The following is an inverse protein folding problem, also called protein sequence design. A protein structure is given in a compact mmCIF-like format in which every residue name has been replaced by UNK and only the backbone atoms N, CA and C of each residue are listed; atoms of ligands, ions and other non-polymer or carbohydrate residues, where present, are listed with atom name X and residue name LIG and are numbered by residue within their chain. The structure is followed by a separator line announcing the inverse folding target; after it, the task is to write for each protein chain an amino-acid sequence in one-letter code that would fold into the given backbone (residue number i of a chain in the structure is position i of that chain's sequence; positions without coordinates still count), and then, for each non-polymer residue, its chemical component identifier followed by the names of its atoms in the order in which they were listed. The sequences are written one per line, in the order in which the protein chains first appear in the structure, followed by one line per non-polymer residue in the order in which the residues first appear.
data_IF_624772385643
#
_entry.id   IF_624772385643
#
_cell.length_a   1.000
_cell.length_b   1.000
_cell.length_c   1.000
_cell.angle_alpha   90.00
_cell.angle_beta   90.00
_cell.angle_gamma   90.00
#
_symmetry.space_group_name_H-M   'P 1'
#
loop_
_entity.id
_entity.type
_entity.pdbx_description
1 polymer ?
#
# COMPACT_ATOMS: atom_id res chain seq x y z
N UNK A 1 -11.31 0.99 26.73
CA UNK A 1 -11.19 2.54 27.18
C UNK A 1 -10.40 3.23 27.87
N UNK A 2 -11.52 3.13 29.14
CA UNK A 2 -11.24 3.30 30.44
C UNK A 2 -9.53 3.83 30.90
N UNK A 3 -9.19 2.28 31.09
CA UNK A 3 -7.68 2.62 31.14
C UNK A 3 -6.60 2.72 30.10
N UNK A 4 -7.04 3.38 29.16
CA UNK A 4 -6.06 3.93 28.17
C UNK A 4 -5.62 5.17 28.44
N UNK A 5 -4.44 5.39 28.06
CA UNK A 5 -3.89 6.85 27.85
C UNK A 5 -3.42 7.33 27.14
N UNK A 6 -3.53 6.91 26.13
CA UNK A 6 -3.41 7.14 24.59
C UNK A 6 -4.09 6.30 23.75
N UNK A 7 -4.30 6.79 22.03
CA UNK A 7 -4.48 5.40 21.05
C UNK A 7 -3.22 5.53 20.12
N UNK A 8 -2.61 4.37 19.85
CA UNK A 8 -2.20 3.73 18.86
C UNK A 8 -2.71 3.64 17.55
N UNK A 9 -2.63 4.52 16.60
CA UNK A 9 -3.26 4.07 15.31
C UNK A 9 -2.41 3.47 13.94
N UNK A 10 -2.43 2.15 13.52
CA UNK A 10 -1.68 1.80 12.42
C UNK A 10 -2.86 1.62 11.22
N UNK A 11 -3.88 1.37 11.47
CA UNK A 11 -5.34 1.46 10.76
C UNK A 11 -6.39 0.76 11.23
N UNK A 12 -7.75 0.59 10.30
CA UNK A 12 -8.06 2.22 9.95
C UNK A 12 -8.10 3.52 10.53
N UNK A 13 -7.61 4.81 10.14
CA UNK A 13 -7.36 5.61 10.86
C UNK A 13 -9.00 6.15 10.87
N UNK A 14 -10.19 6.15 10.39
CA UNK A 14 -11.26 6.25 10.33
C UNK A 14 -12.04 5.41 12.23
N UNK A 15 -11.82 4.18 12.67
CA UNK A 15 -11.78 3.22 13.06
C UNK A 15 -11.38 4.28 14.90
N UNK A 16 -9.88 4.54 14.77
CA UNK A 16 -9.16 4.90 15.47
C UNK A 16 -9.77 6.74 15.87
N UNK A 17 -10.48 7.26 14.60
CA UNK A 17 -10.75 8.67 14.80
C UNK A 17 -12.43 8.54 15.83
N UNK A 18 -13.26 7.56 15.32
CA UNK A 18 -14.00 6.90 15.90
C UNK A 18 -13.71 6.61 17.78
N UNK A 19 -12.80 5.53 18.14
CA UNK A 19 -12.66 5.58 19.40
C UNK A 19 -12.25 6.79 19.81
N UNK A 20 -11.65 7.58 19.08
CA UNK A 20 -11.12 9.10 19.88
C UNK A 20 -12.21 9.81 20.45
N UNK A 21 -13.85 10.14 19.33
CA UNK A 21 -14.82 10.46 19.75
C UNK A 21 -15.50 9.67 20.70
N UNK A 22 -15.89 8.63 21.39
CA UNK A 22 -16.21 7.78 22.27
C UNK A 22 -15.37 7.99 23.40
N UNK A 23 -13.94 8.75 23.20
CA UNK A 23 -13.59 8.59 24.39
C UNK A 23 -13.70 10.41 25.17
N UNK A 24 -13.69 11.34 24.23
CA UNK A 24 -14.33 12.25 24.28
C UNK A 24 -15.64 12.82 24.77
N UNK A 25 -16.84 12.10 24.39
CA UNK A 25 -17.95 11.84 24.60
C UNK A 25 -17.71 11.19 25.77
N UNK A 26 -17.11 10.43 26.52
CA UNK A 26 -17.05 10.33 27.89
C UNK A 26 -16.30 11.17 29.36
N UNK A 27 -15.98 12.07 28.15
CA UNK A 27 -15.09 13.34 28.64
C UNK A 27 -13.62 13.30 29.07
N UNK A 28 -12.87 12.25 28.47
CA UNK A 28 -11.88 12.22 28.36
C UNK A 28 -11.56 12.29 27.13
N UNK A 29 -10.10 12.90 26.56
CA UNK A 29 -9.47 13.03 26.09
C UNK A 29 -8.04 12.49 25.80
N UNK A 30 -8.12 11.45 24.39
CA UNK A 30 -7.09 10.29 24.41
C UNK A 30 -6.20 11.04 23.36
N UNK A 31 -4.61 11.41 23.73
CA UNK A 31 -4.06 11.43 22.58
C UNK A 31 -3.77 10.54 21.58
N UNK A 32 -3.48 10.84 20.33
CA UNK A 32 -3.47 9.76 18.79
C UNK A 32 -1.97 9.77 18.27
N UNK A 33 -1.46 8.94 18.44
CA UNK A 33 0.09 8.36 17.77
C UNK A 33 -0.67 7.69 16.48
N UNK A 34 -0.43 8.24 15.07
CA UNK A 34 -0.43 7.21 13.89
C UNK A 34 0.47 7.28 12.94
N UNK A 35 0.87 5.88 13.07
CA UNK A 35 1.41 5.12 12.19
C UNK A 35 1.01 4.69 10.83
N UNK A 36 0.77 5.50 9.95
CA UNK A 36 -0.32 5.15 8.98
C UNK A 36 0.49 4.78 7.75
N UNK A 37 -0.45 3.33 7.49
CA UNK A 37 0.63 2.31 6.27
C UNK A 37 -0.64 1.96 4.94
N UNK A 38 -1.37 2.93 5.16
CA UNK A 38 -2.75 2.84 4.27
C UNK A 38 -3.76 4.18 4.14
N UNK A 39 -4.23 4.28 2.62
CA UNK A 39 -5.01 5.31 2.47
C UNK A 39 -6.05 6.00 3.60
N UNK A 40 -6.08 7.26 3.91
CA UNK A 40 -7.03 7.73 4.93
C UNK A 40 -8.02 7.10 5.13
N UNK A 41 -9.03 6.98 3.81
CA UNK A 41 -10.24 6.24 4.05
C UNK A 41 -10.65 4.76 3.70
N UNK A 42 -9.54 4.32 4.15
CA UNK A 42 -9.54 2.85 4.39
C UNK A 42 -10.64 2.02 4.86
N UNK A 43 -11.62 1.17 4.56
CA UNK A 43 -12.47 0.91 5.65
C UNK A 43 -13.05 1.64 6.06
N UNK A 44 -13.36 3.29 5.85
CA UNK A 44 -14.40 4.09 5.99
C UNK A 44 -15.53 3.45 5.15
N UNK A 45 -16.88 3.63 5.90
CA UNK A 45 -18.18 3.62 5.51
C UNK A 45 -18.15 4.77 4.69
N UNK A 46 -18.96 4.82 3.29
CA UNK A 46 -19.30 6.06 2.37
C UNK A 46 -20.16 7.55 3.07
N UNK A 47 -21.18 6.44 3.86
CA UNK A 47 -22.33 7.71 4.53
C UNK A 47 -21.23 8.31 6.30
N UNK A 48 -19.81 7.97 6.13
CA UNK A 48 -19.13 9.07 7.30
C UNK A 48 -18.02 9.71 6.82
N UNK A 49 -17.95 9.73 5.59
CA UNK A 49 -16.95 10.23 5.03
C UNK A 49 -16.49 12.13 4.89
N UNK A 50 -17.68 12.35 5.39
CA UNK A 50 -17.82 13.82 5.57
C UNK A 50 -17.42 14.29 7.05
N UNK A 51 -18.29 13.05 8.47
CA UNK A 51 -17.58 12.98 9.72
C UNK A 51 -16.64 12.91 9.65
N UNK A 52 -15.96 11.82 9.14
CA UNK A 52 -14.14 11.76 8.95
C UNK A 52 -13.32 13.07 8.26
N UNK A 53 -14.04 13.47 7.89
CA UNK A 53 -12.82 14.85 7.59
C UNK A 53 -13.07 15.80 8.47
N UNK A 54 -14.54 16.16 8.79
CA UNK A 54 -14.85 17.32 9.97
C UNK A 54 -14.06 16.56 11.15
N UNK A 55 -13.67 15.12 11.17
CA UNK A 55 -13.12 15.44 12.54
C UNK A 55 -11.24 15.40 12.03
N UNK A 56 -10.76 14.39 11.16
CA UNK A 56 -10.00 14.64 10.63
C UNK A 56 -9.25 16.23 10.69
N UNK A 57 -10.13 17.35 10.42
CA UNK A 57 -9.57 18.64 10.30
C UNK A 57 -9.54 19.24 11.59
N UNK A 58 -10.01 18.95 12.67
CA UNK A 58 -10.54 19.04 13.94
C UNK A 58 -9.03 19.07 14.65
N UNK A 59 -8.43 17.96 14.17
CA UNK A 59 -6.83 17.49 14.85
C UNK A 59 -5.95 18.68 14.53
N UNK A 60 -5.56 19.45 16.10
CA UNK A 60 -4.60 20.59 15.96
C UNK A 60 -3.66 20.16 15.63
N UNK A 61 -2.57 20.26 14.86
CA UNK A 61 -1.37 19.75 14.77
C UNK A 61 -0.52 20.49 15.92
N UNK A 62 0.96 19.97 16.17
CA UNK A 62 1.19 20.44 17.27
C UNK A 62 1.99 21.75 17.42
N UNK A 63 2.37 22.37 16.01
CA UNK A 63 2.86 23.56 15.57
C UNK A 63 2.59 25.12 16.47
N UNK A 64 1.06 24.80 17.15
CA UNK A 64 0.44 26.05 17.68
C UNK A 64 0.64 26.00 19.05
N UNK A 65 1.78 26.21 19.89
CA UNK A 65 2.48 26.04 21.41
C UNK A 65 1.40 25.41 22.06
N UNK A 66 0.23 24.23 21.27
CA UNK A 66 -0.43 23.80 22.50
C UNK A 66 -0.08 21.86 22.38
N UNK A 67 -0.72 21.81 23.38
CA UNK A 67 -1.18 20.41 23.29
C UNK A 67 -1.89 19.55 22.31
N UNK A 68 -0.76 19.19 21.52
CA UNK A 68 -1.35 18.10 19.94
C UNK A 68 -2.25 17.24 20.94
N UNK A 69 -3.39 17.17 20.30
CA UNK A 69 -4.26 15.50 20.29
C UNK A 69 -4.08 14.78 19.39
N UNK A 70 -3.11 15.30 17.99
CA UNK A 70 -2.78 13.85 17.58
C UNK A 70 -1.05 14.41 16.81
N UNK A 71 -0.90 13.11 16.65
CA UNK A 71 1.08 13.05 15.94
C UNK A 71 0.65 11.78 14.92
N UNK A 72 1.02 12.08 13.73
CA UNK A 72 1.07 11.81 13.23
C UNK A 72 2.37 11.17 11.82
N UNK A 73 2.56 9.84 11.61
CA UNK A 73 3.55 9.70 10.12
C UNK A 73 3.07 9.08 9.68
N UNK A 74 4.00 8.98 8.26
CA UNK A 74 3.35 8.10 7.26
C UNK A 74 4.67 6.56 6.95
N UNK A 75 4.52 5.75 6.76
CA UNK A 75 5.43 4.77 6.34
C UNK A 75 5.75 4.93 4.99
N UNK A 76 5.06 5.77 4.35
CA UNK A 76 5.66 5.65 2.77
C UNK A 76 5.58 7.48 2.22
N UNK A 77 6.35 7.91 1.38
CA UNK A 77 6.38 9.00 1.07
C UNK A 77 4.85 9.27 -0.52
N UNK A 78 4.57 8.29 -1.08
CA UNK A 78 3.20 7.94 -1.55
C UNK A 78 1.82 8.59 -0.94
N UNK A 79 2.24 7.98 0.50
CA UNK A 79 0.82 7.70 0.74
C UNK A 79 1.07 9.76 1.75
N UNK A 80 2.08 10.16 1.81
CA UNK A 80 2.61 11.66 2.63
C UNK A 80 1.50 12.46 1.01
N UNK A 81 2.07 12.48 0.01
CA UNK A 81 1.55 13.21 -1.20
C UNK A 81 -0.11 12.90 -1.23
N UNK A 82 -0.18 11.72 -1.22
CA UNK A 82 -2.00 11.46 -1.19
C UNK A 82 -2.42 12.09 -0.25
N UNK A 83 -2.47 12.08 1.63
CA UNK A 83 -2.84 13.27 2.44
C UNK A 83 -2.67 14.29 1.91
N UNK A 84 -1.40 15.27 1.57
CA UNK A 84 -1.35 16.24 1.57
C UNK A 84 -2.26 16.69 0.24
N UNK A 85 -2.44 15.57 -1.11
CA UNK A 85 -3.80 16.45 -1.79
C UNK A 85 -5.08 15.94 -1.22
N UNK A 86 -5.60 15.65 -0.84
CA UNK A 86 -6.72 15.45 -0.09
C UNK A 86 -7.11 15.92 1.28
N UNK A 87 -6.14 16.64 1.93
CA UNK A 87 -6.20 17.42 3.51
C UNK A 87 -5.43 19.06 3.03
N UNK A 88 -4.87 19.18 2.61
CA UNK A 88 -3.72 20.33 2.28
C UNK A 88 -2.78 19.94 3.48
N UNK A 89 -2.44 18.79 4.49
CA UNK A 89 -1.47 18.45 5.27
C UNK A 89 -0.62 17.38 4.72
N UNK A 90 1.16 17.91 5.07
CA UNK A 90 1.72 16.93 4.76
C UNK A 90 2.67 16.50 6.10
N UNK A 91 2.36 14.67 6.02
CA UNK A 91 2.70 14.21 6.88
C UNK A 91 4.11 13.81 6.94
N UNK A 92 5.03 13.94 8.04
CA UNK A 92 6.12 13.18 8.24
C UNK A 92 6.44 11.89 7.72
N UNK A 93 7.10 11.20 6.52
CA UNK A 93 7.56 10.44 5.93
C UNK A 93 8.52 9.75 7.06
N UNK A 94 8.47 8.42 8.25
CA UNK A 94 9.29 7.98 8.54
C UNK A 94 9.24 6.55 8.46
N UNK A 95 10.76 6.12 8.26
CA UNK A 95 10.87 4.67 7.82
C UNK A 95 11.29 3.86 9.20
N UNK A 96 9.93 3.10 8.99
CA UNK A 96 10.17 1.95 9.84
C UNK A 96 11.13 1.12 10.06
N UNK A 97 11.51 0.78 11.04
CA UNK A 97 12.78 -0.58 10.87
C UNK A 97 12.46 -1.76 11.98
N UNK A 98 12.05 -2.67 11.20
CA UNK A 98 12.05 -4.14 11.94
C UNK A 98 12.85 -4.96 12.96
N UNK A 99 13.33 -3.83 13.55
CA UNK A 99 14.27 -4.13 14.50
C UNK A 99 14.22 -5.65 16.12
N UNK A 100 12.61 -5.78 16.04
CA UNK A 100 11.83 -6.15 16.55
C UNK A 100 11.92 -7.86 16.37
N UNK A 101 12.38 -7.75 14.69
CA UNK A 101 13.19 -9.45 14.19
C UNK A 101 14.06 -10.44 14.92
N UNK A 102 14.94 -9.19 15.07
CA UNK A 102 16.48 -9.60 15.32
C UNK A 102 17.12 -10.46 14.44
N UNK A 103 16.90 -10.33 12.82
CA UNK A 103 17.21 -11.32 11.72
C UNK A 103 18.20 -10.73 11.28
N UNK A 104 19.19 -11.32 10.66
CA UNK A 104 20.47 -10.97 9.87
C UNK A 104 20.35 -11.59 8.93
N UNK A 105 20.74 -11.67 7.67
CA UNK A 105 20.78 -12.19 6.45
C UNK A 105 21.71 -12.82 6.63
N UNK A 106 21.46 -14.75 6.03
CA UNK A 106 22.08 -15.46 6.99
C UNK A 106 22.23 -16.87 5.17
N UNK A 107 22.41 -16.52 4.39
CA UNK A 107 22.39 -17.53 3.06
C UNK A 107 22.59 -18.87 3.40
N UNK A 108 22.32 -19.85 3.77
CA UNK A 108 22.06 -20.93 4.09
C UNK A 108 21.44 -21.89 2.42
N UNK A 109 20.51 -21.14 1.62
CA UNK A 109 19.28 -21.81 1.12
C UNK A 109 19.54 -21.16 -0.45
N UNK A 110 21.54 -21.11 -0.82
CA UNK A 110 22.15 -20.20 -1.91
C UNK A 110 21.98 -20.47 -3.45
N UNK A 111 20.38 -21.81 -3.57
CA UNK A 111 20.43 -21.78 -4.79
C UNK A 111 18.54 -21.22 -4.97
N UNK A 112 18.00 -21.35 -3.36
CA UNK A 112 16.67 -20.52 -3.47
C UNK A 112 16.09 -19.18 -3.61
N UNK A 113 15.54 -18.70 -4.33
CA UNK A 113 14.83 -17.46 -4.79
C UNK A 113 13.38 -17.73 -4.30
N UNK A 114 13.30 -16.56 -3.24
CA UNK A 114 11.52 -16.60 -2.48
C UNK A 114 10.74 -15.46 -3.21
N UNK A 115 9.90 -15.71 -4.04
CA UNK A 115 8.92 -14.86 -4.67
C UNK A 115 7.83 -14.54 -3.44
N UNK A 116 7.98 -13.67 -2.64
CA UNK A 116 7.39 -13.23 -1.52
C UNK A 116 6.05 -12.53 -1.60
N UNK A 117 5.14 -13.47 -1.01
CA UNK A 117 3.86 -12.88 -1.38
C UNK A 117 3.51 -12.13 -2.22
N UNK A 118 2.78 -12.46 -3.57
CA UNK A 118 1.52 -11.51 -4.52
C UNK A 118 0.58 -11.95 -4.73
N UNK A 119 0.11 -10.65 -4.87
CA UNK A 119 -1.64 -11.12 -5.22
C UNK A 119 -2.21 -12.49 -5.98
N UNK A 120 -3.41 -13.06 -5.87
CA UNK A 120 -3.65 -13.51 -6.77
C UNK A 120 -3.20 -13.53 -8.55
N UNK A 121 -3.94 -12.18 -8.80
CA UNK A 121 -3.70 -12.16 -10.20
C UNK A 121 -1.75 -12.17 -10.66
N UNK A 122 -1.04 -11.33 -9.51
CA UNK A 122 0.07 -11.27 -9.93
C UNK A 122 0.87 -12.16 -9.62
N UNK A 123 0.78 -13.16 -8.55
CA UNK A 123 1.30 -14.59 -8.43
C UNK A 123 0.76 -15.25 -9.24
N UNK A 124 -0.10 -15.82 -10.15
CA UNK A 124 -0.52 -16.50 -11.31
C UNK A 124 0.19 -16.39 -12.47
N UNK A 125 0.36 -14.77 -12.99
CA UNK A 125 0.41 -14.42 -13.84
C UNK A 125 2.20 -14.71 -14.25
N UNK A 126 2.94 -14.16 -12.82
CA UNK A 126 4.12 -14.13 -13.02
C UNK A 126 4.59 -15.84 -12.76
N UNK A 127 4.30 -16.77 -12.19
CA UNK A 127 4.35 -17.75 -11.95
C UNK A 127 4.64 -18.36 -12.90
N UNK A 128 3.27 -18.53 -13.83
CA UNK A 128 3.34 -19.19 -14.71
C UNK A 128 4.28 -18.28 -16.13
N UNK A 129 4.90 -17.08 -15.96
CA UNK A 129 5.30 -16.96 -16.89
C UNK A 129 7.06 -17.42 -16.45
N UNK A 130 7.30 -17.41 -15.38
CA UNK A 130 8.53 -18.31 -15.07
C UNK A 130 8.61 -19.21 -15.22
N UNK A 131 7.80 -20.31 -14.67
CA UNK A 131 7.56 -21.59 -14.79
C UNK A 131 7.49 -22.30 -16.63
N UNK A 132 6.90 -21.15 -17.43
CA UNK A 132 6.97 -21.59 -19.19
C UNK A 132 8.54 -20.82 -19.58
N UNK A 133 9.49 -19.98 -18.57
CA UNK A 133 10.87 -19.54 -19.15
C UNK A 133 11.84 -20.71 -18.25
N UNK A 134 11.53 -21.12 -17.39
CA UNK A 134 12.24 -22.43 -16.51
C UNK A 134 11.80 -23.92 -17.39
N UNK A 135 10.87 -23.94 -17.99
CA UNK A 135 10.20 -25.27 -18.84
C UNK A 135 11.37 -24.85 -19.75
N UNK A 136 12.01 -23.91 -20.60
CA UNK A 136 12.76 -23.44 -21.64
C UNK A 136 14.40 -23.72 -21.29
N UNK A 137 14.21 -23.96 -20.05
CA UNK A 137 15.79 -23.37 -19.42
C UNK A 137 16.11 -24.66 -18.76
N UNK A 138 16.02 -26.02 -19.05
CA UNK A 138 16.14 -27.18 -17.92
C UNK A 138 17.46 -27.16 -16.95
N UNK A 139 18.47 -26.34 -17.16
CA UNK A 139 19.92 -26.19 -16.47
C UNK A 139 19.73 -25.12 -15.90
N UNK A 140 19.00 -24.28 -15.86
CA UNK A 140 18.83 -23.19 -15.04
C UNK A 140 18.98 -23.27 -13.36
N UNK A 141 20.34 -22.86 -13.14
CA UNK A 141 20.54 -23.11 -11.14
C UNK A 141 19.72 -22.87 -10.11
N UNK A 142 18.82 -21.77 -10.41
CA UNK A 142 17.74 -21.47 -9.20
C UNK A 142 16.29 -22.44 -8.81
N UNK A 143 16.36 -22.09 -7.97
CA UNK A 143 14.91 -22.69 -7.56
C UNK A 143 13.78 -21.61 -7.20
N UNK A 144 12.77 -21.25 -7.63
CA UNK A 144 11.53 -20.20 -7.30
C UNK A 144 11.08 -21.02 -6.19
N UNK A 145 10.83 -20.39 -5.00
CA UNK A 145 9.93 -20.81 -4.22
C UNK A 145 8.67 -19.70 -4.31
N UNK A 146 7.35 -20.25 -5.02
CA UNK A 146 6.45 -18.90 -5.22
C UNK A 146 5.92 -19.44 -3.33
N UNK A 147 5.42 -18.20 -2.66
CA UNK A 147 4.95 -18.72 -1.95
C UNK A 147 3.39 -18.09 -1.52
N UNK A 148 2.66 -19.65 -1.22
CA UNK A 148 1.16 -19.18 -1.23
C UNK A 148 0.49 -18.87 -0.30
N UNK A 149 -1.13 -18.54 -0.63
CA UNK A 149 -1.76 -17.97 0.23
C UNK A 149 -1.35 -18.04 1.66
N UNK A 150 -1.61 -19.35 1.90
CA UNK A 150 -2.01 -20.09 3.28
C UNK A 150 -0.40 -20.16 3.53
N UNK A 151 0.50 -20.06 3.36
CA UNK A 151 1.73 -20.63 3.53
C UNK A 151 2.19 -19.09 4.74
N UNK A 152 2.78 -19.97 5.71
CA UNK A 152 3.94 -18.73 6.54
C UNK A 152 5.05 -19.29 6.90
N UNK A 153 6.23 -18.50 6.17
CA UNK A 153 7.25 -18.61 6.53
C UNK A 153 7.58 -17.64 7.70
N UNK A 154 8.69 -18.55 8.83
CA UNK A 154 9.46 -17.61 9.81
C UNK A 154 10.22 -16.82 8.91
N UNK A 155 10.42 -15.33 9.51
CA UNK A 155 11.39 -14.67 9.46
C UNK A 155 12.79 -15.41 9.19
N UNK A 156 12.98 -16.35 10.69
CA UNK A 156 14.58 -16.21 10.35
C UNK A 156 14.57 -17.32 9.36
N UNK A 157 13.84 -18.13 8.90
CA UNK A 157 13.68 -19.14 7.68
C UNK A 157 13.86 -18.03 6.43
N UNK A 158 13.29 -17.06 5.91
CA UNK A 158 13.24 -15.85 4.90
C UNK A 158 14.57 -15.62 4.71
N UNK A 159 15.45 -15.04 5.97
CA UNK A 159 16.57 -14.68 5.73
C UNK A 159 17.84 -15.90 5.13
N UNK A 160 17.54 -16.78 5.10
CA UNK A 160 18.10 -17.92 4.30
C UNK A 160 17.78 -18.32 2.93
N UNK A 161 16.84 -17.88 2.41
CA UNK A 161 17.04 -17.97 1.18
C UNK A 161 18.42 -16.67 0.24
N UNK A 162 18.10 -17.08 -0.57
CA UNK A 162 19.62 -16.83 -1.54
C UNK A 162 19.67 -14.87 -1.97
N UNK A 163 17.39 -14.59 -1.94
CA UNK A 163 17.36 -13.55 -2.47
C UNK A 163 16.25 -12.96 -2.46
N UNK A 164 15.17 -12.58 -2.25
CA UNK A 164 13.44 -12.21 -2.13
C UNK A 164 12.95 -11.25 -3.02
N UNK A 165 12.44 -11.93 -4.48
CA UNK A 165 11.58 -10.97 -5.11
C UNK A 165 10.13 -10.77 -4.33
N UNK A 166 10.13 -8.88 -4.32
CA UNK A 166 9.04 -8.67 -4.24
C UNK A 166 7.77 -8.24 -5.45
N UNK A 167 6.77 -8.46 -5.93
CA UNK A 167 5.91 -7.86 -6.55
C UNK A 167 5.05 -7.06 -5.89
N UNK A 168 5.11 -5.39 -5.35
CA UNK A 168 4.58 -4.96 -4.60
C UNK A 168 2.71 -4.73 -5.54
N UNK A 169 2.07 -5.09 -5.26
CA UNK A 169 0.69 -4.62 -5.91
C UNK A 169 -0.06 -3.53 -4.94
N UNK A 170 0.85 -3.13 -3.73
CA UNK A 170 0.64 -1.41 -2.92
C UNK A 170 1.73 -1.13 -2.82
N UNK A 171 1.74 0.25 -3.01
CA UNK A 171 2.83 1.06 -2.61
C UNK A 171 3.35 0.62 -0.88
N UNK A 172 2.22 0.29 0.00
CA UNK A 172 2.42 -0.05 1.72
C UNK A 172 3.66 -1.05 1.39
N UNK A 173 3.73 -2.01 0.48
CA UNK A 173 4.72 -3.20 0.37
C UNK A 173 6.06 -3.11 -0.52
N UNK A 174 6.08 -2.04 -0.94
CA UNK A 174 7.20 -1.01 -1.34
C UNK A 174 8.63 -1.45 -0.10
N UNK A 175 7.44 -1.56 1.20
CA UNK A 175 8.28 -1.13 2.60
C UNK A 175 8.46 -2.31 3.39
N UNK A 176 8.49 -3.77 3.14
CA UNK A 176 8.54 -4.54 3.84
C UNK A 176 10.26 -4.64 4.96
N UNK A 177 9.96 -3.99 5.99
CA UNK A 177 10.72 -2.92 6.99
C UNK A 177 11.64 -4.08 7.48
N UNK A 178 11.56 -5.16 7.81
CA UNK A 178 11.52 -6.24 7.93
C UNK A 178 13.15 -6.96 7.18
N UNK A 179 12.55 -7.03 5.71
CA UNK A 179 13.81 -7.74 5.24
C UNK A 179 14.66 -6.47 4.97
N UNK A 180 14.24 -5.33 4.61
CA UNK A 180 15.54 -3.94 4.32
C UNK A 180 16.46 -4.12 5.77
N UNK A 181 15.60 -4.57 7.30
CA UNK A 181 16.18 -4.40 8.23
C UNK A 181 17.77 -5.57 8.99
N UNK A 182 17.21 -6.72 8.05
CA UNK A 182 17.99 -7.84 7.86
C UNK A 182 19.04 -7.78 7.12
N UNK A 183 19.17 -6.69 6.25
CA UNK A 183 19.88 -6.63 5.38
C UNK A 183 19.64 -7.74 4.33
N UNK A 184 18.44 -8.42 4.15
CA UNK A 184 17.99 -9.38 2.87
C UNK A 184 18.14 -8.48 1.16
N UNK A 185 18.65 -9.23 0.33
CA UNK A 185 18.72 -9.24 -1.15
C UNK A 185 17.58 -9.10 -1.55
N UNK A 186 16.92 -8.00 -2.05
CA UNK A 186 15.82 -7.35 -2.67
C UNK A 186 15.78 -7.82 -4.19
N UNK A 187 14.68 -8.35 -5.25
CA UNK A 187 14.74 -8.09 -6.44
C UNK A 187 13.58 -7.34 -6.68
N UNK A 188 13.27 -6.09 -7.20
CA UNK A 188 12.36 -5.39 -7.47
C UNK A 188 11.82 -5.33 -8.87
N UNK A 189 11.08 -5.26 -9.50
CA UNK A 189 10.62 -5.19 -10.43
C UNK A 189 11.40 -3.48 -11.09
N UNK A 190 11.74 -3.18 -12.35
CA UNK A 190 12.25 -2.03 -12.77
C UNK A 190 11.17 -1.01 -12.49
N UNK A 191 12.00 0.46 -12.71
CA UNK A 191 10.66 1.55 -12.44
C UNK A 191 9.84 1.86 -13.63
N UNK A 192 9.58 1.51 -14.39
CA UNK A 192 8.66 0.93 -15.54
C UNK A 192 7.53 0.34 -15.35
N UNK A 193 7.88 -0.95 -14.81
CA UNK A 193 7.01 -2.00 -14.45
C UNK A 193 6.68 -1.73 -12.92
N UNK A 194 6.99 -0.92 -12.02
CA UNK A 194 6.21 -0.60 -10.75
C UNK A 194 5.11 -0.04 -10.79
N UNK A 195 5.24 0.97 -11.62
CA UNK A 195 4.23 1.78 -11.75
C UNK A 195 3.19 0.99 -12.47
N UNK A 196 2.86 0.12 -13.00
CA UNK A 196 2.04 -0.93 -14.04
C UNK A 196 1.48 -2.12 -12.69
N UNK A 197 2.71 -2.05 -12.00
CA UNK A 197 2.07 -2.97 -10.99
C UNK A 197 1.35 -2.36 -9.44
N UNK A 198 1.52 -1.31 -8.86
CA UNK A 198 0.97 -0.54 -8.45
C UNK A 198 -0.57 0.17 -8.35
N UNK A 199 -0.55 0.39 -9.23
CA UNK A 199 -1.97 0.78 -9.77
C UNK A 199 -2.70 -0.31 -10.57
N UNK A 200 -2.92 -1.57 -10.97
CA UNK A 200 -3.40 -2.73 -10.80
C UNK A 200 -4.66 -2.68 -9.78
N UNK A 201 -4.88 -2.30 -8.68
CA UNK A 201 -5.60 -2.34 -7.60
C UNK A 201 -7.19 -1.72 -7.36
N UNK A 202 -7.39 -1.34 -8.92
CA UNK A 202 -8.57 -0.45 -8.60
C UNK A 202 -9.03 -0.83 -10.87
N UNK A 203 -8.51 -1.75 -11.34
CA UNK A 203 -8.54 -1.57 -12.53
C UNK A 203 -8.68 -3.03 -13.18
N UNK A 204 -9.37 -4.16 -13.30
CA UNK A 204 -9.62 -4.56 -14.38
C UNK A 204 -8.84 -4.00 -15.85
N UNK A 205 -9.11 -2.29 -16.06
CA UNK A 205 -8.91 -1.83 -16.82
C UNK A 205 -7.41 -1.88 -17.36
N UNK A 206 -6.20 -1.90 -16.73
CA UNK A 206 -4.82 -1.96 -17.27
C UNK A 206 -4.64 -3.50 -17.75
N UNK A 207 -5.21 -4.31 -16.57
CA UNK A 207 -4.85 -5.61 -16.46
C UNK A 207 -5.15 -6.37 -18.32
N UNK A 208 -6.61 -5.67 -18.38
CA UNK A 208 -8.20 -6.33 -19.24
C UNK A 208 -6.98 -5.18 -20.73
N UNK A 209 -6.32 -4.07 -20.45
CA UNK A 209 -6.18 -3.61 -21.83
C UNK A 209 -4.75 -3.84 -21.87
N UNK A 210 -4.41 -4.48 -21.08
CA UNK A 210 -3.11 -5.28 -21.97
C UNK A 210 -3.61 -6.58 -22.19
N UNK A 211 -4.14 -7.41 -21.89
CA UNK A 211 -4.97 -8.93 -22.25
C UNK A 211 -5.57 -8.60 -23.50
N UNK A 212 -6.74 -7.58 -24.14
CA UNK A 212 -6.91 -7.15 -25.18
C UNK A 212 -5.85 -7.24 -26.08
N UNK A 213 -5.04 -6.17 -25.73
CA UNK A 213 -3.68 -5.92 -27.00
C UNK A 213 -2.77 -7.26 -27.07
N UNK A 214 -2.98 -8.69 -25.97
CA UNK A 214 -2.06 -9.55 -26.48
C UNK A 214 -3.36 -10.27 -27.01
N UNK A 215 -4.50 -10.41 -26.81
CA UNK A 215 -5.91 -11.05 -27.57
C UNK A 215 -6.79 -10.16 -28.13
N UNK A 216 -6.78 -9.80 -28.94
CA UNK A 216 -8.12 -9.05 -29.48
C UNK A 216 -9.02 -9.96 -29.31
N UNK A 217 -10.60 -9.28 -28.97
CA UNK A 217 -11.43 -9.77 -29.01
C UNK A 217 -12.09 -10.97 -27.62
N UNK A 218 -10.58 -10.90 -26.94
CA UNK A 218 -10.76 -12.02 -25.39
C UNK A 218 -11.96 -10.86 -24.73
N UNK A 219 -13.25 -11.07 -23.93
CA UNK A 219 -14.32 -10.20 -22.66
C UNK A 219 -13.31 -10.93 -21.86
N UNK A 220 -12.66 -10.79 -20.32
CA UNK A 220 -12.48 -11.83 -19.44
C UNK A 220 -14.00 -11.50 -18.58
N UNK A 221 -13.99 -12.64 -17.75
CA UNK A 221 -15.40 -13.17 -17.29
C UNK A 221 -14.90 -12.04 -15.65
N UNK A 222 -16.71 -11.27 -16.22
CA UNK A 222 -16.64 -10.12 -14.99
C UNK A 222 -16.41 -10.35 -13.86
N UNK A 223 -15.30 -9.73 -12.79
CA UNK A 223 -15.40 -9.87 -11.58
C UNK A 223 -16.08 -8.56 -11.20
N UNK A 224 -17.54 -8.50 -10.84
CA UNK A 224 -18.52 -7.86 -10.79
C UNK A 224 -17.70 -6.85 -9.42
N UNK A 225 -17.03 -5.91 -9.71
CA UNK A 225 -16.55 -4.56 -8.37
C UNK A 225 -17.54 -3.81 -8.85
N UNK A 226 -18.41 -3.46 -7.98
CA UNK A 226 -19.35 -2.01 -7.60
C UNK A 226 -19.01 -0.80 -8.93
N UNK A 227 -19.05 -0.54 -10.00
CA UNK A 227 -19.31 0.54 -11.23
C UNK A 227 -20.97 0.50 -10.52
N UNK A 228 -20.90 1.28 -9.88
CA UNK A 228 -22.12 2.11 -9.78
C UNK A 228 -22.24 2.34 -10.87
N UNK A 229 -23.86 1.80 -11.36
CA UNK A 229 -24.10 2.27 -12.85
C UNK A 229 -24.20 4.11 -12.85
N UNK A 230 -24.57 5.00 -11.97
CA UNK A 230 -24.54 6.41 -11.80
C UNK A 230 -23.25 6.68 -12.61
N UNK A 231 -22.07 5.89 -12.42
CA UNK A 231 -20.59 6.16 -12.89
C UNK A 231 -21.21 6.79 -14.91
N UNK A 232 -21.73 5.67 -15.42
CA UNK A 232 -22.26 5.44 -17.09
C UNK A 232 -23.25 6.76 -17.44
N UNK A 233 -23.95 7.17 -16.52
CA UNK A 233 -24.66 8.44 -17.03
C UNK A 233 -24.44 9.42 -17.03
N UNK A 234 -23.27 10.02 -15.30
CA UNK A 234 -22.99 10.80 -15.68
C UNK A 234 -21.38 11.20 -15.63
N UNK A 235 -20.78 11.50 -17.12
CA UNK A 235 -19.42 11.79 -17.05
C UNK A 235 -19.38 12.84 -17.06
N UNK A 236 -18.73 13.36 -14.90
CA UNK A 236 -18.07 14.69 -14.34
C UNK A 236 -17.01 14.02 -13.85
N UNK A 237 -16.22 14.99 -13.54
CA UNK A 237 -15.02 14.82 -12.52
C UNK A 237 -15.88 14.14 -11.51
N UNK A 238 -15.07 12.72 -11.07
CA UNK A 238 -15.32 12.30 -10.31
C UNK A 238 -15.75 12.85 -8.49
N UNK A 239 -16.94 12.61 -8.30
CA UNK A 239 -17.59 14.03 -6.19
C UNK A 239 -16.03 13.41 -5.66
N UNK A 240 -16.01 14.58 -5.16
CA UNK A 240 -14.71 14.37 -3.94
C UNK A 240 -15.10 13.49 -2.98
N UNK A 241 -16.77 13.22 -2.53
CA UNK A 241 -17.18 12.49 -1.74
C UNK A 241 -17.19 11.03 -2.06
N UNK A 242 -16.84 10.76 -3.39
CA UNK A 242 -16.70 9.24 -3.49
C UNK A 242 -15.42 8.90 -3.37
N UNK A 243 -15.24 8.49 -2.16
CA UNK A 243 -13.97 7.78 -1.25
C UNK A 243 -13.08 7.02 -2.76
N UNK A 244 -11.79 8.30 -2.79
CA UNK A 244 -11.58 7.25 -4.30
C UNK A 244 -10.54 6.30 -3.41
N UNK A 245 -10.84 5.17 -4.16
CA UNK A 245 -9.68 3.69 -3.53
C UNK A 245 -8.57 4.30 -3.62
N UNK A 246 -7.71 3.51 -2.76
CA UNK A 246 -6.56 4.12 -2.54
C UNK A 246 -5.51 3.89 -4.49
N UNK A 247 -5.84 3.21 -4.93
CA UNK A 247 -5.49 2.99 -6.27
C UNK A 247 -6.11 4.20 -7.62
N UNK A 248 -7.39 4.81 -7.25
CA UNK A 248 -7.94 6.13 -7.99
C UNK A 248 -7.01 7.40 -7.26
N UNK A 249 -6.74 7.32 -5.88
CA UNK A 249 -5.81 8.62 -5.76
C UNK A 249 -4.64 8.35 -5.88
N UNK A 250 -3.89 7.11 -6.07
CA UNK A 250 -2.74 7.24 -5.75
C UNK A 250 -2.55 7.14 -7.73
N UNK A 251 -3.28 6.85 -8.34
CA UNK A 251 -3.43 7.47 -9.65
C UNK A 251 -3.24 8.56 -9.89
N UNK A 252 -4.34 9.30 -9.59
CA UNK A 252 -4.26 11.15 -9.75
C UNK A 252 -2.70 11.46 -9.60
N UNK A 253 -2.37 11.01 -7.89
CA UNK A 253 -1.11 11.49 -7.69
C UNK A 253 0.15 11.34 -8.45
N UNK A 254 0.40 9.97 -9.11
CA UNK A 254 0.81 9.83 -10.29
C UNK A 254 0.67 10.37 -11.66
N UNK A 255 -0.61 10.46 -12.16
CA UNK A 255 -0.32 10.87 -13.09
C UNK A 255 -0.06 12.98 -12.82
N UNK A 256 -0.46 13.43 -12.52
CA UNK A 256 0.03 14.50 -11.81
C UNK A 256 1.25 14.92 -11.61
N UNK A 257 2.33 13.44 -10.80
CA UNK A 257 4.07 13.63 -11.15
C UNK A 257 4.52 13.46 -11.75
N UNK A 258 3.89 12.82 -12.76
CA UNK A 258 3.91 12.46 -14.40
C UNK A 258 3.89 13.66 -14.81
N UNK A 259 2.85 14.45 -15.10
CA UNK A 259 2.22 15.85 -15.80
C UNK A 259 3.39 16.83 -15.48
N UNK A 260 3.88 17.03 -14.31
CA UNK A 260 4.50 17.89 -13.22
C UNK A 260 6.31 17.64 -14.13
N UNK A 261 6.48 16.81 -14.22
CA UNK A 261 7.77 16.26 -14.36
C UNK A 261 9.08 16.55 -13.52
N UNK A 262 9.12 15.02 -12.34
CA UNK A 262 9.59 15.42 -11.37
C UNK A 262 11.30 16.03 -11.51
N UNK A 263 11.41 17.02 -11.06
CA UNK A 263 12.97 17.82 -11.10
C UNK A 263 13.34 17.21 -10.24
N UNK A 264 14.89 17.07 -10.26
CA UNK A 264 16.09 16.80 -9.13
C UNK A 264 15.67 17.00 -7.97
N UNK A 265 15.35 18.89 -7.35
CA UNK A 265 15.63 19.22 -6.38
C UNK A 265 14.09 18.81 -5.68
N UNK A 266 13.48 18.03 -6.18
CA UNK A 266 12.17 17.58 -5.44
C UNK A 266 12.65 16.29 -4.20
N UNK A 267 13.98 15.35 -4.55
CA UNK A 267 14.55 14.38 -3.78
C UNK A 267 15.58 14.58 -2.85
N UNK A 268 15.59 16.06 -2.71
CA UNK A 268 16.79 16.58 -1.69
C UNK A 268 16.14 16.82 0.21
#
# INVERSE_FOLDING_TARGET
LQGAELLLCTEPLAGCLMLQQVAEARGRRLPLIGYLGVALLNSCPPDDIDTFWEHFASLKPAEAGGPSSAVFAVNNLILSEMIFYQSGRRMPYVRAHGLYTGMSYTPLKANEILVWRAPLFMYTTSRCAVGRLLEGMPKYPLNFHFMEEDESIPYREVVQYKVVVLLPWDHALMTFYELYSAGMPLLLPAKEWMYRFLYQRGQLSVGERMYQSIMPGHTPPHAEFAEDEVFKENPGPPDPRVGMSSAKAARGVAEDMLTRGMQAPDFE
#
